data_IF_955699129996
#
_entry.id   IF_955699129996
#
_cell.length_a   1.000
_cell.length_b   1.000
_cell.length_c   1.000
_cell.angle_alpha   90.00
_cell.angle_beta   90.00
_cell.angle_gamma   90.00
#
_symmetry.space_group_name_H-M   'P 1'
#
loop_
_entity.id
_entity.type
_entity.pdbx_description
1 polymer ?
#
# COMPACT_ATOMS: atom_id res chain seq x y z
N UNK A 1 22.13 -7.38 -14.43
CA UNK A 1 21.22 -6.58 -14.46
C UNK A 1 21.42 -5.32 -15.77
N UNK A 2 20.87 -5.92 -17.05
CA UNK A 2 20.83 -4.98 -18.09
C UNK A 2 19.68 -3.35 -18.14
N UNK A 3 18.58 -3.80 -17.25
CA UNK A 3 17.62 -2.37 -17.11
C UNK A 3 18.77 -1.37 -16.45
N UNK A 4 19.10 -1.68 -15.36
CA UNK A 4 19.79 -1.00 -14.74
C UNK A 4 20.84 0.02 -15.15
N UNK A 5 21.96 -0.88 -16.37
CA UNK A 5 23.10 -0.64 -17.12
C UNK A 5 22.24 0.24 -18.35
N UNK A 6 21.04 -0.03 -18.57
CA UNK A 6 20.36 0.85 -19.77
C UNK A 6 19.69 2.06 -19.20
N UNK A 7 18.93 2.07 -18.40
CA UNK A 7 17.81 3.20 -17.71
C UNK A 7 18.40 3.72 -16.61
N UNK A 8 19.51 3.41 -15.85
CA UNK A 8 19.82 3.39 -14.74
C UNK A 8 18.53 3.22 -13.10
N UNK A 9 18.88 3.67 -11.95
CA UNK A 9 18.08 3.56 -10.94
C UNK A 9 16.34 3.36 -11.35
N UNK A 10 15.58 2.76 -10.95
CA UNK A 10 14.36 2.42 -10.98
C UNK A 10 14.14 4.11 -10.27
N UNK A 11 12.72 4.64 -10.85
CA UNK A 11 12.28 5.91 -10.31
C UNK A 11 11.01 5.80 -9.24
N UNK A 12 10.18 4.31 -9.72
CA UNK A 12 9.75 3.89 -9.05
C UNK A 12 9.31 2.70 -8.27
N UNK A 13 8.71 2.11 -6.81
CA UNK A 13 8.36 0.88 -6.98
C UNK A 13 7.41 0.95 -6.39
N UNK A 14 6.44 -0.08 -6.32
CA UNK A 14 4.61 -0.01 -6.54
C UNK A 14 4.71 -1.44 -5.90
N UNK A 15 3.77 -2.15 -4.80
CA UNK A 15 4.02 -3.04 -4.76
C UNK A 15 2.06 -3.36 -4.35
N UNK A 16 1.74 -4.76 -5.43
CA UNK A 16 0.24 -4.82 -5.26
C UNK A 16 0.10 -5.81 -4.87
N UNK A 17 -0.67 -6.09 -3.70
CA UNK A 17 -1.14 -7.16 -2.90
C UNK A 17 -2.21 -7.82 -2.94
N UNK A 18 -2.59 -9.15 -3.29
CA UNK A 18 -3.84 -9.54 -3.37
C UNK A 18 -4.80 -9.64 -1.50
N UNK A 19 -6.17 -8.72 -2.36
CA UNK A 19 -7.00 -8.40 -1.16
C UNK A 19 -8.04 -10.37 -1.30
N UNK A 20 -8.03 -10.92 -0.49
CA UNK A 20 -9.11 -12.12 -0.68
C UNK A 20 -10.42 -11.61 0.12
N UNK A 21 -10.79 -10.75 -0.08
CA UNK A 21 -12.27 -9.82 0.39
C UNK A 21 -12.65 -9.01 -1.09
N UNK A 22 -11.88 -9.19 -2.21
CA UNK A 22 -12.58 -8.61 -3.51
C UNK A 22 -14.10 -9.17 -3.75
N UNK A 23 -14.98 -8.90 -4.39
CA UNK A 23 -15.89 -9.21 -4.80
C UNK A 23 -16.20 -10.25 -5.89
N UNK A 24 -15.21 -10.16 -6.50
CA UNK A 24 -15.06 -11.14 -7.66
C UNK A 24 -14.30 -12.79 -6.97
N UNK A 25 -13.80 -12.62 -5.75
CA UNK A 25 -13.61 -13.73 -5.29
C UNK A 25 -14.49 -13.98 -4.45
N UNK A 26 -15.65 -13.34 -3.39
CA UNK A 26 -16.38 -13.73 -2.73
C UNK A 26 -17.76 -14.26 -3.03
N UNK A 27 -17.98 -13.58 -4.02
CA UNK A 27 -19.34 -13.90 -5.01
C UNK A 27 -18.99 -15.07 -5.35
N UNK A 28 -18.25 -15.67 -6.05
CA UNK A 28 -17.83 -17.23 -6.37
C UNK A 28 -17.00 -18.02 -5.56
N UNK A 29 -17.58 -17.92 -4.32
CA UNK A 29 -17.15 -18.86 -3.25
C UNK A 29 -18.53 -19.60 -2.89
N UNK A 30 -18.30 -20.99 -2.85
CA UNK A 30 -19.38 -21.90 -2.33
C UNK A 30 -19.50 -21.87 -1.08
N UNK A 31 -21.00 -21.85 -0.58
CA UNK A 31 -21.40 -21.89 1.03
C UNK A 31 -20.38 -23.06 1.77
N UNK A 32 -19.80 -22.00 2.54
CA UNK A 32 -18.66 -22.72 3.32
C UNK A 32 -17.18 -22.84 2.94
N UNK A 33 -16.97 -22.08 1.45
CA UNK A 33 -15.60 -22.21 0.80
C UNK A 33 -14.93 -20.58 2.08
N UNK A 34 -13.68 -20.94 2.50
CA UNK A 34 -13.20 -19.63 2.80
C UNK A 34 -12.08 -19.21 0.64
N UNK A 35 -11.74 -18.03 0.82
CA UNK A 35 -10.57 -17.99 0.06
C UNK A 35 -9.79 -18.34 -0.30
N UNK A 36 -9.44 -19.41 0.63
CA UNK A 36 -8.12 -20.01 0.63
C UNK A 36 -8.59 -21.36 0.03
N UNK A 37 -9.80 -21.61 0.15
CA UNK A 37 -9.78 -23.18 -0.39
C UNK A 37 -9.89 -22.65 -1.80
N UNK A 38 -10.04 -21.74 -2.61
CA UNK A 38 -10.16 -21.76 -3.86
C UNK A 38 -8.97 -20.56 -4.31
N UNK A 39 -7.47 -21.35 -4.43
CA UNK A 39 -6.24 -20.24 -4.88
C UNK A 39 -6.31 -20.03 -6.39
N UNK A 40 -7.02 -21.05 -6.86
CA UNK A 40 -7.40 -21.26 -8.52
C UNK A 40 -7.82 -19.65 -8.78
N UNK A 41 -8.92 -19.05 -8.35
CA UNK A 41 -9.69 -17.95 -7.97
C UNK A 41 -8.79 -16.71 -7.63
N UNK A 42 -8.29 -16.72 -6.18
CA UNK A 42 -7.50 -15.71 -6.48
C UNK A 42 -6.46 -15.53 -6.92
N UNK A 43 -5.56 -16.15 -7.79
CA UNK A 43 -4.61 -15.82 -8.90
C UNK A 43 -5.36 -15.63 -9.72
N UNK A 44 -6.36 -16.18 -10.24
CA UNK A 44 -7.03 -15.31 -11.35
C UNK A 44 -7.66 -14.07 -11.40
N UNK A 45 -8.45 -13.58 -10.21
CA UNK A 45 -8.68 -11.93 -10.02
C UNK A 45 -7.11 -11.37 -9.79
N UNK A 46 -6.71 -11.84 -8.77
CA UNK A 46 -5.18 -11.14 -9.16
C UNK A 46 -4.49 -10.86 -10.39
N UNK A 47 -4.39 -11.83 -10.75
CA UNK A 47 -3.63 -11.41 -12.39
C UNK A 47 -4.92 -10.61 -13.43
N UNK A 48 -5.67 -10.77 -13.37
CA UNK A 48 -6.49 -9.56 -13.78
C UNK A 48 -6.67 -8.18 -13.18
N UNK A 49 -6.42 -8.00 -11.56
CA UNK A 49 -6.45 -6.48 -11.49
C UNK A 49 -4.68 -6.52 -11.78
N UNK A 50 -3.95 -6.94 -11.18
CA UNK A 50 -2.72 -6.62 -11.94
C UNK A 50 -2.48 -6.37 -13.39
N UNK A 51 -3.04 -7.20 -14.53
CA UNK A 51 -3.34 -6.76 -15.55
C UNK A 51 -3.66 -5.49 -15.79
N UNK A 52 -4.65 -5.14 -15.18
CA UNK A 52 -5.53 -3.35 -15.33
C UNK A 52 -4.53 -2.50 -14.87
N UNK A 53 -4.00 -3.26 -13.56
CA UNK A 53 -2.78 -1.89 -12.63
C UNK A 53 -1.98 -2.08 -13.85
N UNK A 54 -1.32 -2.49 -14.67
CA UNK A 54 -0.16 -2.14 -15.50
C UNK A 54 -0.84 -1.88 -16.81
N UNK A 55 -1.49 -1.87 -17.57
CA UNK A 55 -2.40 -1.34 -18.41
C UNK A 55 -2.51 0.32 -18.09
N UNK A 56 -3.28 0.79 -17.07
CA UNK A 56 -2.92 1.91 -16.52
C UNK A 56 -2.00 2.55 -16.17
N UNK A 57 -0.48 2.11 -15.34
CA UNK A 57 0.53 2.75 -15.31
C UNK A 57 1.21 2.41 -16.75
N UNK A 58 0.87 1.60 -17.70
CA UNK A 58 1.70 1.84 -19.24
C UNK A 58 1.11 2.84 -19.63
N UNK A 59 -0.16 3.30 -19.67
CA UNK A 59 -0.92 3.99 -20.22
C UNK A 59 -0.58 5.96 -19.37
N UNK A 60 0.14 5.79 -18.85
CA UNK A 60 0.45 7.15 -18.17
C UNK A 60 -0.33 7.87 -17.22
N UNK A 61 -1.09 7.01 -16.33
CA UNK A 61 -1.71 7.60 -14.96
C UNK A 61 -0.74 7.81 -13.53
N UNK A 62 1.04 7.80 -13.71
CA UNK A 62 1.83 8.35 -13.09
C UNK A 62 2.55 9.24 -14.07
N UNK A 63 2.38 9.61 -14.74
CA UNK A 63 3.23 9.78 -16.32
C UNK A 63 4.07 9.00 -16.92
N UNK A 64 4.61 9.59 -18.24
CA UNK A 64 4.92 8.86 -19.43
C UNK A 64 6.49 7.57 -18.46
N UNK A 65 6.46 6.63 -19.46
CA UNK A 65 7.35 4.98 -18.60
C UNK A 65 8.29 4.88 -19.65
N UNK A 66 9.47 4.86 -19.50
CA UNK A 66 10.37 4.58 -21.02
C UNK A 66 10.32 2.95 -20.71
N UNK A 67 10.42 2.77 -19.77
CA UNK A 67 10.64 0.68 -19.00
C UNK A 67 10.05 0.62 -17.75
N UNK A 68 9.61 -0.94 -17.92
CA UNK A 68 8.91 -1.26 -16.51
C UNK A 68 9.75 -2.84 -16.66
N UNK A 69 9.62 -3.15 -14.93
CA UNK A 69 9.58 -4.55 -14.67
C UNK A 69 8.70 -5.34 -13.59
N UNK A 70 8.17 -6.29 -13.24
CA UNK A 70 7.46 -6.55 -12.17
C UNK A 70 7.97 -7.87 -11.70
N UNK A 71 7.87 -8.43 -10.75
CA UNK A 71 8.05 -10.02 -10.14
C UNK A 71 6.46 -10.50 -9.75
N UNK A 72 6.65 -11.47 -9.68
CA UNK A 72 5.33 -11.82 -8.93
C UNK A 72 5.80 -13.34 -7.60
N UNK A 73 4.94 -12.94 -6.59
CA UNK A 73 5.64 -13.62 -5.26
C UNK A 73 4.56 -13.91 -4.89
N UNK A 74 4.50 -15.61 -4.59
CA UNK A 74 3.72 -16.35 -3.99
C UNK A 74 4.89 -16.83 -2.31
N UNK A 75 4.15 -16.21 -1.44
CA UNK A 75 4.75 -16.45 -0.17
C UNK A 75 3.96 -17.65 0.14
N UNK A 76 4.91 -18.65 0.98
CA UNK A 76 4.18 -20.05 1.11
C UNK A 76 2.69 -20.20 2.14
N UNK A 77 2.40 -18.95 3.12
CA UNK A 77 1.50 -18.78 3.36
C UNK A 77 0.21 -17.15 3.03
N UNK A 78 1.30 -16.90 2.17
CA UNK A 78 0.55 -15.40 1.55
C UNK A 78 -0.23 -15.21 0.44
N UNK A 79 -0.58 -14.64 -0.02
CA UNK A 79 -1.69 -14.18 -1.21
C UNK A 79 -0.33 -13.90 -2.35
N UNK A 80 -1.12 -13.45 -3.85
CA UNK A 80 0.00 -13.32 -4.41
C UNK A 80 0.43 -12.07 -4.68
N UNK A 81 1.58 -11.68 -4.70
CA UNK A 81 1.63 -9.95 -4.23
C UNK A 81 2.54 -10.09 -5.59
N UNK A 82 2.92 -9.05 -6.41
CA UNK A 82 3.99 -8.41 -6.86
C UNK A 82 4.20 -6.56 -6.72
N UNK A 83 5.67 -6.71 -7.20
CA UNK A 83 6.65 -5.64 -7.08
C UNK A 83 6.48 -5.29 -8.29
N UNK A 84 6.66 -3.83 -8.51
CA UNK A 84 6.62 -3.16 -9.92
C UNK A 84 7.88 -2.60 -9.78
N UNK A 85 8.63 -2.39 -10.75
CA UNK A 85 9.68 -1.12 -11.33
C UNK A 85 9.14 -0.37 -12.63
N UNK A 86 9.43 0.95 -12.07
CA UNK A 86 9.30 1.60 -13.18
C UNK A 86 10.31 2.38 -13.42
N UNK A 87 10.88 3.14 -14.59
CA UNK A 87 11.48 3.88 -15.25
C UNK A 87 10.80 4.90 -15.89
N UNK A 88 10.56 5.91 -15.18
CA UNK A 88 9.74 7.53 -15.57
C UNK A 88 10.71 7.79 -16.90
N UNK A 89 9.99 8.52 -18.11
CA UNK A 89 10.27 9.71 -18.84
C UNK A 89 11.43 10.64 -18.57
N UNK A 90 12.00 11.13 -19.17
CA UNK A 90 12.46 12.39 -18.09
C UNK A 90 11.91 13.39 -18.06
N UNK A 91 10.42 13.79 -18.53
CA UNK A 91 9.41 14.91 -18.02
C UNK A 91 8.95 14.53 -17.09
N UNK A 92 8.78 12.97 -17.07
CA UNK A 92 7.94 12.41 -15.85
C UNK A 92 8.82 12.11 -14.35
N UNK A 93 10.03 12.08 -14.47
CA UNK A 93 10.90 12.05 -13.16
C UNK A 93 10.58 12.71 -12.51
N UNK A 94 10.16 11.78 -10.63
CA UNK A 94 9.96 12.37 -9.80
C UNK A 94 11.35 13.06 -9.35
N UNK A 95 10.96 14.12 -8.73
CA UNK A 95 12.60 14.32 -7.70
C UNK A 95 11.95 15.13 -6.98
N UNK A 96 12.89 15.27 -5.68
CA UNK A 96 12.47 14.77 -4.06
C UNK A 96 11.70 16.32 -3.85
N UNK A 97 11.58 17.59 -4.70
CA UNK A 97 10.68 18.60 -4.56
C UNK A 97 9.43 18.28 -4.57
N UNK A 98 8.85 16.84 -5.06
CA UNK A 98 7.67 16.51 -5.77
C UNK A 98 7.62 15.48 -4.51
N UNK A 99 7.90 15.13 -3.87
CA UNK A 99 7.51 13.67 -3.14
C UNK A 99 6.50 13.99 -2.24
N UNK A 100 5.73 14.64 -1.44
CA UNK A 100 4.55 15.01 -1.23
C UNK A 100 3.62 15.08 -1.88
N UNK A 101 4.03 15.45 -3.43
CA UNK A 101 2.40 15.48 -4.43
C UNK A 101 2.49 14.02 -4.89
N UNK A 102 3.44 13.15 -5.15
CA UNK A 102 3.78 12.30 -5.41
C UNK A 102 3.23 10.99 -4.50
N UNK A 103 3.76 10.60 -3.36
CA UNK A 103 3.19 10.16 -2.08
C UNK A 103 2.82 10.47 -0.98
N UNK A 104 2.05 9.86 -0.44
CA UNK A 104 0.62 10.16 0.91
C UNK A 104 0.74 9.62 1.99
N UNK A 105 1.33 9.93 2.82
CA UNK A 105 0.95 9.48 4.19
C UNK A 105 -0.08 9.32 4.99
N UNK A 106 -0.90 10.52 4.32
CA UNK A 106 -1.84 11.27 5.41
C UNK A 106 -3.16 10.35 4.97
N UNK A 107 -4.33 10.69 6.03
CA UNK A 107 -5.33 10.17 5.85
C UNK A 107 -6.48 11.18 4.49
N UNK A 108 -6.90 10.25 3.61
CA UNK A 108 -7.77 10.74 2.53
C UNK A 108 -8.73 12.18 3.73
N UNK A 109 -9.22 12.82 3.31
CA UNK A 109 -10.59 13.81 3.57
C UNK A 109 -11.94 13.34 2.71
N UNK A 110 -12.79 12.56 3.97
CA UNK A 110 -13.36 12.19 3.92
C UNK A 110 -14.60 12.35 2.52
N UNK A 111 -14.85 13.76 2.83
CA UNK A 111 -15.53 14.62 2.28
C UNK A 111 -15.32 15.22 0.97
N UNK A 112 -13.80 14.96 0.60
CA UNK A 112 -13.59 15.15 -0.84
C UNK A 112 -13.45 13.94 -1.75
N UNK A 113 -13.12 12.98 -1.08
CA UNK A 113 -12.96 12.05 -2.03
C UNK A 113 -13.36 10.49 -0.65
N UNK A 114 -14.66 10.12 -0.48
CA UNK A 114 -15.01 9.10 0.46
C UNK A 114 -14.48 7.87 -0.01
N UNK A 115 -14.53 7.81 -1.60
CA UNK A 115 -14.16 6.35 -1.83
C UNK A 115 -12.70 5.96 -1.72
N UNK A 116 -11.68 7.04 -1.99
CA UNK A 116 -10.09 6.70 -1.37
C UNK A 116 -10.28 6.61 0.30
N UNK A 117 -10.78 7.74 1.12
CA UNK A 117 -11.05 7.58 2.50
C UNK A 117 -11.51 5.86 2.30
N UNK A 118 -12.54 5.41 2.43
CA UNK A 118 -13.04 4.07 2.47
C UNK A 118 -12.14 3.02 2.22
N UNK A 119 -11.37 2.88 0.98
CA UNK A 119 -10.25 1.90 0.84
C UNK A 119 -8.91 2.67 1.60
N UNK A 120 -8.30 3.84 1.83
CA UNK A 120 -7.53 3.85 2.63
C UNK A 120 -7.74 3.12 4.24
N UNK A 121 -8.67 3.67 4.73
CA UNK A 121 -8.76 3.74 6.43
C UNK A 121 -9.41 1.82 6.30
N UNK A 122 -10.28 1.49 5.51
CA UNK A 122 -10.29 -0.31 5.23
C UNK A 122 -9.07 -1.17 5.24
N UNK A 123 -7.86 -0.54 4.91
CA UNK A 123 -6.91 -1.76 4.09
C UNK A 123 -5.40 -1.00 4.17
N UNK A 124 -5.29 0.27 4.34
CA UNK A 124 -4.15 0.75 4.79
C UNK A 124 -3.88 1.01 6.59
N UNK A 125 -5.03 0.81 6.76
CA UNK A 125 -4.47 1.68 8.34
C UNK A 125 -3.84 0.99 8.98
N UNK A 126 -2.51 0.63 9.77
CA UNK A 126 -2.86 -0.40 10.92
C UNK A 126 -3.25 -0.22 12.03
N UNK A 127 -3.91 -1.34 12.17
CA UNK A 127 -4.68 -2.28 13.66
C UNK A 127 -3.97 -1.69 14.79
N UNK A 128 -4.83 -1.83 15.91
CA UNK A 128 -4.70 -2.00 17.11
C UNK A 128 -3.54 -2.31 17.54
N UNK A 129 -2.72 -2.12 18.37
CA UNK A 129 -1.38 -2.29 18.64
C UNK A 129 -0.63 -2.22 20.06
N UNK A 130 0.31 -2.98 20.60
CA UNK A 130 0.42 -2.51 22.27
C UNK A 130 -0.10 -3.06 23.05
N UNK A 131 -0.37 -1.95 23.66
CA UNK A 131 -1.22 -2.03 25.26
C UNK A 131 -2.69 -2.40 24.68
N UNK A 132 -3.40 -1.67 23.75
CA UNK A 132 -4.32 -1.92 23.01
C UNK A 132 -4.61 -3.32 22.69
N UNK A 133 -3.62 -4.16 22.34
CA UNK A 133 -3.95 -5.32 21.80
C UNK A 133 -2.21 -6.06 21.59
N UNK A 134 -2.01 -6.69 22.82
CA UNK A 134 -0.88 -7.14 22.62
C UNK A 134 -0.49 -8.33 22.16
N UNK A 135 -1.70 -9.12 21.63
CA UNK A 135 -1.52 -10.44 20.66
C UNK A 135 -1.50 -10.07 19.35
N UNK A 136 -1.61 -8.53 18.57
CA UNK A 136 -0.69 -8.32 17.35
C UNK A 136 -0.25 -9.13 16.95
N UNK A 137 -0.13 -9.52 15.45
CA UNK A 137 0.73 -10.43 15.20
C UNK A 137 2.44 -9.34 14.51
N UNK A 138 2.40 -7.89 15.17
CA UNK A 138 3.12 -6.95 14.80
C UNK A 138 3.74 -7.07 16.07
N UNK A 139 3.25 -7.71 17.44
CA UNK A 139 3.88 -7.11 18.86
C UNK A 139 5.02 -8.51 18.60
N UNK A 140 6.57 -8.06 18.76
CA UNK A 140 7.42 -8.85 19.61
C UNK A 140 8.09 -8.32 21.03
N UNK A 141 8.54 -8.95 21.66
CA UNK A 141 9.08 -8.44 22.53
C UNK A 141 8.30 -7.15 23.76
N UNK A 142 7.43 -7.23 23.59
CA UNK A 142 6.35 -6.22 24.39
C UNK A 142 6.00 -4.99 23.14
N UNK A 143 7.03 -4.54 22.98
CA UNK A 143 6.58 -3.58 21.25
C UNK A 143 6.00 -4.21 19.74
N UNK A 144 6.08 -2.99 19.57
CA UNK A 144 5.13 -3.23 18.10
C UNK A 144 6.94 -3.11 17.17
N UNK A 145 6.77 -4.29 16.74
CA UNK A 145 7.90 -4.84 15.63
C UNK A 145 8.57 -3.64 14.30
N UNK A 146 6.64 -3.24 13.97
CA UNK A 146 6.79 -1.88 12.99
C UNK A 146 7.02 -0.38 13.86
N UNK A 147 6.77 -0.61 14.76
CA UNK A 147 7.53 0.68 15.57
C UNK A 147 5.99 1.74 15.05
N UNK A 148 4.91 1.36 15.32
CA UNK A 148 3.59 2.15 15.69
C UNK A 148 3.31 2.58 16.88
N UNK A 149 2.71 3.93 17.08
CA UNK A 149 2.19 5.23 15.97
C UNK A 149 3.57 5.78 15.73
N UNK A 150 3.24 5.99 14.27
CA UNK A 150 4.54 6.43 13.80
C UNK A 150 4.33 7.85 14.42
N UNK A 151 5.58 9.04 14.34
CA UNK A 151 5.25 10.38 14.78
C UNK A 151 4.80 10.91 13.32
N UNK A 152 3.90 12.18 14.04
CA UNK A 152 3.84 13.07 12.72
C UNK A 152 5.19 14.31 12.31
N UNK A 153 5.01 14.49 11.18
CA UNK A 153 5.92 14.76 10.47
C UNK A 153 5.22 16.07 9.39
N UNK A 154 5.69 17.24 9.54
CA UNK A 154 4.94 18.47 9.24
C UNK A 154 5.56 18.22 7.55
N UNK A 155 6.76 17.48 6.92
CA UNK A 155 6.96 17.51 5.52
C UNK A 155 8.28 16.03 5.40
N UNK A 156 8.09 15.77 4.43
CA UNK A 156 8.83 13.87 4.43
C UNK A 156 10.41 14.37 4.51
N UNK A 157 10.86 13.67 5.08
CA UNK A 157 12.19 13.80 5.69
C UNK A 157 13.13 12.55 4.93
N UNK A 158 14.11 12.97 4.21
CA UNK A 158 14.51 11.53 3.40
C UNK A 158 15.93 11.42 4.39
N UNK A 159 16.14 10.21 5.00
CA UNK A 159 17.41 10.23 5.99
C UNK A 159 18.58 9.70 5.27
N UNK A 160 19.87 9.76 5.80
CA UNK A 160 20.72 9.09 4.97
C UNK A 160 20.57 7.57 5.40
N UNK A 161 20.34 6.48 4.55
CA UNK A 161 20.51 4.95 4.73
C UNK A 161 19.17 5.14 6.01
N UNK A 162 18.08 5.52 5.61
CA UNK A 162 17.25 5.21 6.32
C UNK A 162 15.85 5.26 5.79
N UNK A 163 14.84 4.70 5.97
CA UNK A 163 13.27 4.47 5.69
C UNK A 163 13.25 6.07 5.47
N UNK A 164 12.61 7.10 4.52
CA UNK A 164 12.02 8.30 4.53
C UNK A 164 10.37 8.13 5.64
N UNK A 165 10.75 9.20 6.12
CA UNK A 165 9.90 9.40 6.84
C UNK A 165 8.72 10.71 6.11
N UNK A 166 7.83 10.40 5.78
CA UNK A 166 6.68 10.52 4.93
C UNK A 166 5.93 11.72 5.67
N UNK A 167 5.89 12.85 5.24
CA UNK A 167 4.71 13.95 5.75
C UNK A 167 3.43 13.32 5.91
N UNK A 168 2.91 13.32 7.56
CA UNK A 168 2.00 12.95 8.06
C UNK A 168 1.59 13.92 9.16
N UNK A 169 0.39 15.24 9.10
CA UNK A 169 0.25 16.02 9.68
C UNK A 169 -0.89 15.69 10.37
N UNK A 170 -0.84 16.31 12.05
CA UNK A 170 -1.77 16.07 13.01
C UNK A 170 -3.26 16.88 12.20
N UNK A 171 -4.42 16.56 13.12
CA UNK A 171 -5.20 17.64 12.70
C UNK A 171 -5.20 18.74 13.29
N UNK A 172 -4.38 19.56 14.14
CA UNK A 172 -4.51 20.76 14.35
C UNK A 172 -3.45 21.24 13.52
N UNK A 173 -2.92 20.52 12.85
CA UNK A 173 -1.88 20.91 11.53
C UNK A 173 -2.42 20.95 10.30
N UNK A 174 -3.73 20.54 10.54
CA UNK A 174 -4.59 20.19 9.39
C UNK A 174 -4.32 19.03 8.53
N UNK A 175 -4.30 17.78 9.20
CA UNK A 175 -3.92 16.28 8.89
C UNK A 175 -5.54 15.99 9.14
N UNK A 176 -6.25 14.82 8.49
CA UNK A 176 -7.14 13.86 8.50
C UNK A 176 -7.04 12.69 9.73
N UNK A 177 -7.65 12.19 10.68
CA UNK A 177 -7.91 11.10 11.39
C UNK A 177 -8.80 10.21 11.11
N UNK A 178 -8.81 8.91 11.75
CA UNK A 178 -9.78 8.13 11.20
C UNK A 178 -10.07 7.35 12.77
N UNK A 179 -10.85 6.61 13.32
CA UNK A 179 -11.12 5.83 14.11
C UNK A 179 -11.16 4.38 13.59
N UNK A 180 -10.21 3.37 14.66
CA UNK A 180 -10.24 1.95 14.06
C UNK A 180 -10.88 1.43 14.88
N UNK A 181 -12.07 0.85 15.56
CA UNK A 181 -12.72 -0.17 16.46
C UNK A 181 -12.16 -1.22 16.38
N UNK A 182 -11.43 -1.78 17.68
CA UNK A 182 -11.20 -3.31 17.62
C UNK A 182 -12.55 -4.01 17.23
N UNK A 183 -12.72 -5.21 16.90
CA UNK A 183 -13.54 -6.23 16.97
C UNK A 183 -13.99 -6.35 18.23
N UNK A 184 -15.07 -6.08 18.39
CA UNK A 184 -15.42 -6.07 19.96
C UNK A 184 -15.42 -5.25 21.13
N UNK A 185 -14.32 -4.27 20.82
CA UNK A 185 -14.47 -2.89 21.59
C UNK A 185 -14.14 -1.72 21.26
N UNK A 186 -15.33 -0.40 21.43
CA UNK A 186 -15.07 0.56 21.51
C UNK A 186 -13.70 1.25 21.72
N UNK A 187 -12.43 1.85 21.23
CA UNK A 187 -11.79 2.96 22.17
C UNK A 187 -11.79 4.19 20.88
N UNK A 188 -11.83 4.90 22.22
CA UNK A 188 -11.84 6.80 21.74
C UNK A 188 -10.48 6.89 21.01
#
# INVERSE_FOLDING_TARGET
MVYVRKYGCPDMFITVTTNPNWKEITDHLLEGQHPHDRPDLLVRVFRLKLKQTMHALKNGCLGSVDAWLYNIEFQKRGLPHAHILLWMSRGSKIHPCMINAAVSAEIPDKNQDPELFTIVTSHMVHGPCGALNPNAPCMKGGKCSKQFLKPFVKDTEMGTDSYPKYQRRDVQSGGNCTVKKLVGQNIP
#
